data_IF_854584751361
#
_entry.id   IF_854584751361
#
_cell.length_a   1.000
_cell.length_b   1.000
_cell.length_c   1.000
_cell.angle_alpha   90.00
_cell.angle_beta   90.00
_cell.angle_gamma   90.00
#
_symmetry.space_group_name_H-M   'P 1'
#
loop_
_entity.id
_entity.type
_entity.pdbx_description
1 polymer ?
#
# COMPACT_ATOMS: atom_id res chain seq x y z
N UNK A 1 0.43 -1.93 -10.10
CA UNK A 1 0.36 -1.12 -8.94
C UNK A 1 1.10 -2.25 -7.77
N UNK A 2 1.43 -1.44 -6.68
CA UNK A 2 1.74 -2.86 -5.77
C UNK A 2 0.78 -3.81 -5.79
N UNK A 3 1.32 -4.70 -5.47
CA UNK A 3 -0.21 -6.02 -5.30
C UNK A 3 -0.74 -5.63 -3.49
N UNK A 4 -1.50 -5.58 -3.27
CA UNK A 4 -2.48 -5.61 -1.90
C UNK A 4 -2.00 -6.53 -1.47
N UNK A 5 -1.30 -7.26 -0.89
CA UNK A 5 -1.48 -8.77 -0.72
C UNK A 5 -1.44 -8.43 1.10
N UNK A 6 -2.27 -9.37 1.55
CA UNK A 6 -2.97 -9.25 2.55
C UNK A 6 -1.78 -10.17 3.63
N UNK A 7 -0.32 -11.61 2.92
CA UNK A 7 -0.37 -12.42 3.67
C UNK A 7 1.07 -11.84 4.66
N UNK A 8 1.49 -10.82 4.20
CA UNK A 8 2.45 -10.15 5.89
C UNK A 8 1.77 -10.05 6.83
N UNK A 9 0.54 -9.14 6.67
CA UNK A 9 0.01 -8.94 8.13
C UNK A 9 -1.02 -9.60 8.67
N UNK A 10 -1.49 -10.84 7.93
CA UNK A 10 -2.53 -11.32 8.23
C UNK A 10 -2.29 -13.23 8.58
N UNK A 11 -1.29 -13.76 7.81
CA UNK A 11 -1.22 -14.97 7.50
C UNK A 11 -0.50 -15.51 8.63
N UNK A 12 -0.84 -16.91 9.18
CA UNK A 12 -0.48 -17.19 10.72
C UNK A 12 1.01 -17.42 11.25
N UNK A 13 1.85 -18.15 9.70
CA UNK A 13 3.47 -17.42 9.53
C UNK A 13 3.84 -16.64 10.50
N UNK A 14 2.80 -15.22 10.43
CA UNK A 14 3.54 -13.72 10.37
C UNK A 14 2.85 -13.28 11.98
N UNK A 15 2.80 -14.41 12.59
CA UNK A 15 2.23 -13.77 14.10
C UNK A 15 3.32 -14.55 15.08
N UNK A 16 4.13 -14.85 14.63
CA UNK A 16 5.46 -14.93 15.39
C UNK A 16 6.41 -14.61 15.12
N UNK A 17 7.49 -14.49 16.20
CA UNK A 17 9.02 -14.13 15.74
C UNK A 17 9.02 -12.29 15.30
N UNK A 18 9.76 -12.08 14.19
CA UNK A 18 9.62 -10.63 14.00
C UNK A 18 8.27 -10.58 12.74
N UNK A 19 7.40 -11.12 12.48
CA UNK A 19 5.92 -10.98 11.90
C UNK A 19 5.19 -10.12 12.61
N UNK A 20 4.53 -9.90 11.13
CA UNK A 20 4.00 -8.43 10.94
C UNK A 20 2.35 -8.45 11.22
N UNK A 21 1.76 -9.79 11.67
CA UNK A 21 0.56 -9.90 11.82
C UNK A 21 0.35 -10.07 13.58
N UNK A 22 0.09 -8.66 13.78
CA UNK A 22 0.39 -8.19 15.03
C UNK A 22 -1.22 -8.07 16.37
N UNK A 23 -2.38 -9.10 14.79
CA UNK A 23 -3.23 -9.47 15.97
C UNK A 23 -2.82 -11.24 16.33
N UNK A 24 -1.95 -11.47 16.24
CA UNK A 24 -1.65 -13.17 16.16
C UNK A 24 -2.96 -13.79 15.85
N UNK A 25 -3.27 -13.46 14.54
CA UNK A 25 -4.49 -14.08 13.86
C UNK A 25 -4.20 -15.12 13.29
N UNK A 26 -5.02 -16.52 13.05
CA UNK A 26 -4.87 -17.73 12.95
C UNK A 26 -6.03 -18.44 12.09
N UNK A 27 -5.80 -18.84 10.73
CA UNK A 27 -7.08 -19.32 10.38
C UNK A 27 -6.32 -19.63 9.49
N UNK A 28 -6.75 -21.02 9.18
CA UNK A 28 -6.44 -22.46 8.06
C UNK A 28 -6.82 -21.89 6.82
N UNK A 29 -8.13 -21.44 6.66
CA UNK A 29 -8.95 -20.82 5.30
C UNK A 29 -7.64 -19.53 4.78
N UNK A 30 -7.87 -18.89 5.63
CA UNK A 30 -7.11 -17.29 5.91
C UNK A 30 -5.70 -17.70 4.89
N UNK A 31 -5.40 -18.48 5.74
CA UNK A 31 -4.04 -18.95 5.53
C UNK A 31 -3.53 -19.38 3.85
N UNK A 32 -4.70 -20.59 3.36
CA UNK A 32 -4.54 -21.27 1.83
C UNK A 32 -5.34 -20.23 1.17
N UNK A 33 -6.35 -19.15 1.08
CA UNK A 33 -7.15 -18.20 0.38
C UNK A 33 -5.65 -17.23 0.02
N UNK A 34 -4.50 -16.47 1.04
CA UNK A 34 -3.91 -16.15 0.31
C UNK A 34 -2.04 -16.56 0.00
N UNK A 35 -2.32 -18.37 -0.13
CA UNK A 35 -1.11 -18.69 -0.46
C UNK A 35 -2.14 -18.81 -1.95
N UNK A 36 -3.01 -19.33 -2.34
CA UNK A 36 -3.63 -19.24 -3.69
C UNK A 36 -3.20 -18.16 -4.54
N UNK A 37 -3.49 -17.10 -3.35
CA UNK A 37 -3.73 -15.58 -4.16
C UNK A 37 -2.60 -15.52 -4.90
N UNK A 38 -1.09 -15.49 -3.98
CA UNK A 38 0.34 -15.47 -4.59
C UNK A 38 0.40 -16.52 -5.53
N UNK A 39 -0.09 -17.65 -5.62
CA UNK A 39 0.20 -18.24 -6.78
C UNK A 39 -0.35 -18.35 -7.74
N UNK A 40 -0.98 -17.03 -7.90
CA UNK A 40 -1.98 -16.74 -9.13
C UNK A 40 -1.69 -15.42 -9.81
N UNK A 41 -1.77 -15.87 -11.05
CA UNK A 41 -0.75 -14.68 -12.16
C UNK A 41 -2.23 -14.07 -13.12
N UNK A 42 -2.81 -14.52 -12.93
CA UNK A 42 -4.38 -13.82 -13.34
C UNK A 42 -5.15 -12.70 -12.75
N UNK A 43 -5.02 -11.17 -12.90
CA UNK A 43 -5.28 -10.49 -12.05
C UNK A 43 -6.79 -10.49 -11.59
N UNK A 44 -7.74 -10.78 -12.38
CA UNK A 44 -9.16 -10.98 -11.60
C UNK A 44 -9.45 -11.82 -11.42
N UNK A 45 -8.49 -13.12 -11.40
CA UNK A 45 -8.58 -14.30 -10.29
C UNK A 45 -7.60 -14.11 -8.62
N UNK A 46 -6.84 -13.23 -8.81
CA UNK A 46 -6.04 -13.30 -7.58
C UNK A 46 -7.06 -12.12 -7.21
N UNK A 47 -8.00 -10.93 -8.10
CA UNK A 47 -8.84 -10.20 -7.18
C UNK A 47 -10.16 -11.05 -6.11
N UNK A 48 -10.69 -11.99 -7.01
CA UNK A 48 -11.50 -12.83 -6.56
C UNK A 48 -11.04 -13.24 -4.99
N UNK A 49 -9.59 -13.85 -4.99
CA UNK A 49 -8.90 -14.61 -3.90
C UNK A 49 -9.40 -13.04 -2.91
N UNK A 50 -8.80 -11.93 -2.97
CA UNK A 50 -9.04 -11.01 -2.08
C UNK A 50 -10.22 -10.71 -1.53
N UNK A 51 -11.04 -10.97 -2.20
CA UNK A 51 -12.68 -10.40 -2.26
C UNK A 51 -12.94 -11.43 -1.09
N UNK A 52 -12.49 -12.71 -1.25
CA UNK A 52 -12.98 -13.80 -0.70
C UNK A 52 -11.92 -13.63 0.72
N UNK A 53 -11.06 -13.42 1.35
CA UNK A 53 -10.83 -13.17 2.33
C UNK A 53 -10.88 -11.83 2.91
N UNK A 54 -11.14 -10.81 2.20
CA UNK A 54 -11.91 -9.73 3.27
C UNK A 54 -13.05 -10.05 3.84
N UNK A 55 -14.10 -11.21 2.75
CA UNK A 55 -15.31 -11.46 3.32
C UNK A 55 -14.95 -12.27 4.78
N UNK A 56 -13.94 -13.14 4.84
CA UNK A 56 -13.50 -13.78 6.05
C UNK A 56 -12.53 -13.15 7.06
N UNK A 57 -12.31 -12.36 6.98
CA UNK A 57 -11.78 -11.53 7.72
C UNK A 57 -12.66 -10.56 8.27
N UNK A 58 -13.70 -10.15 7.41
CA UNK A 58 -14.99 -9.44 8.36
C UNK A 58 -15.79 -10.22 9.48
N UNK A 59 -15.89 -11.06 8.87
CA UNK A 59 -16.59 -12.62 9.82
C UNK A 59 -15.89 -12.84 11.08
N UNK A 60 -14.26 -12.96 10.98
CA UNK A 60 -13.31 -13.49 11.82
C UNK A 60 -13.18 -11.85 12.95
N UNK A 61 -13.29 -10.95 12.42
CA UNK A 61 -12.94 -9.29 12.62
C UNK A 61 -11.26 -9.53 13.62
N UNK A 62 -10.30 -10.21 12.99
CA UNK A 62 -9.14 -10.14 13.83
C UNK A 62 -8.89 -8.43 13.75
N UNK A 63 -9.13 -7.51 13.43
CA UNK A 63 -8.74 -5.78 13.40
C UNK A 63 -10.04 -5.31 12.82
N UNK A 64 -10.01 -4.10 13.24
CA UNK A 64 -11.11 -3.40 13.03
C UNK A 64 -10.28 -1.66 11.83
N UNK A 65 -10.49 -1.79 10.76
CA UNK A 65 -10.15 -0.83 10.16
C UNK A 65 -10.54 0.29 10.62
N UNK A 66 -10.17 1.46 10.52
CA UNK A 66 -10.38 2.54 10.97
C UNK A 66 -10.42 4.04 9.50
N UNK A 67 -9.21 3.88 8.59
CA UNK A 67 -9.46 4.77 7.46
C UNK A 67 -7.93 4.60 7.01
N UNK A 68 -7.83 5.37 5.89
CA UNK A 68 -6.97 4.68 4.65
C UNK A 68 -6.43 6.79 5.03
N UNK A 69 -5.16 6.84 5.33
CA UNK A 69 -4.65 8.15 5.53
C UNK A 69 -4.42 9.05 4.17
N UNK A 70 -5.31 10.32 3.67
CA UNK A 70 -4.64 10.99 2.98
C UNK A 70 -3.60 11.70 3.67
N UNK A 71 -2.34 11.83 2.42
CA UNK A 71 -0.97 12.59 2.83
C UNK A 71 -1.30 13.51 1.75
N UNK A 72 -1.22 15.02 2.26
CA UNK A 72 -0.87 16.20 2.02
C UNK A 72 0.92 16.98 1.59
N UNK A 73 1.03 16.77 0.20
CA UNK A 73 2.28 17.11 0.23
C UNK A 73 2.35 18.73 0.39
N UNK A 74 2.85 19.46 0.72
CA UNK A 74 2.67 21.19 0.48
C UNK A 74 4.51 20.92 -0.72
N UNK A 75 4.32 21.68 -1.68
CA UNK A 75 5.59 22.33 -2.49
C UNK A 75 5.11 23.69 -3.40
N UNK A 76 6.59 24.18 -2.81
CA UNK A 76 6.90 25.64 -3.33
C UNK A 76 6.19 25.67 -4.93
N UNK A 77 5.83 26.58 -5.47
CA UNK A 77 5.06 27.28 -6.68
C UNK A 77 6.35 27.60 -7.77
N UNK A 78 7.42 27.24 -7.45
CA UNK A 78 8.62 27.25 -8.11
C UNK A 78 9.19 26.07 -8.59
N UNK A 79 8.51 24.93 -8.46
CA UNK A 79 8.93 23.23 -8.79
C UNK A 79 7.54 22.73 -9.43
N UNK A 80 8.37 22.88 -10.48
CA UNK A 80 7.50 22.49 -11.95
C UNK A 80 8.02 20.92 -12.11
N UNK A 81 6.87 20.23 -12.86
CA UNK A 81 7.23 18.72 -13.40
C UNK A 81 7.05 17.66 -11.98
N UNK A 82 5.99 18.21 -10.87
CA UNK A 82 5.84 16.91 -10.06
C UNK A 82 4.13 16.75 -10.61
N UNK A 83 4.68 15.15 -10.46
CA UNK A 83 3.14 13.90 -10.85
C UNK A 83 3.17 12.63 -10.03
N UNK A 84 2.97 13.32 -8.84
CA UNK A 84 2.81 12.01 -7.93
C UNK A 84 1.72 10.95 -8.48
N UNK A 85 2.73 9.63 -8.35
CA UNK A 85 2.07 8.50 -9.01
C UNK A 85 1.70 7.80 -7.96
N UNK A 86 1.48 6.39 -7.84
CA UNK A 86 0.86 5.72 -6.43
C UNK A 86 2.24 5.60 -5.28
N UNK A 87 1.37 6.29 -4.51
CA UNK A 87 2.33 6.72 -3.23
C UNK A 87 1.91 5.92 -2.10
N UNK A 88 3.29 4.59 -2.62
CA UNK A 88 3.32 3.39 -1.32
C UNK A 88 3.89 3.69 0.13
N UNK A 89 4.81 4.47 -0.09
CA UNK A 89 5.65 5.10 1.15
C UNK A 89 5.83 6.73 0.67
N UNK A 90 6.19 7.69 1.68
CA UNK A 90 6.45 9.02 1.81
C UNK A 90 7.38 9.18 0.71
N UNK A 91 8.44 7.70 0.46
CA UNK A 91 9.74 8.52 -0.33
C UNK A 91 9.39 8.09 -1.97
N UNK A 92 8.17 7.26 -2.05
CA UNK A 92 7.51 7.68 -3.65
C UNK A 92 7.21 8.32 -4.20
N UNK A 93 6.81 9.63 -3.43
CA UNK A 93 6.66 10.82 -4.18
C UNK A 93 7.56 11.60 -4.71
N UNK A 94 9.11 10.64 -4.29
CA UNK A 94 10.19 11.62 -5.25
C UNK A 94 10.52 10.45 -6.32
N UNK A 95 9.99 9.25 -6.64
CA UNK A 95 9.90 8.33 -8.31
C UNK A 95 10.57 9.27 -9.21
N UNK A 96 9.48 10.39 -9.29
CA UNK A 96 10.08 11.33 -10.56
C UNK A 96 10.97 12.93 -10.80
N UNK A 97 11.62 12.51 -9.33
CA UNK A 97 11.69 13.67 -9.17
C UNK A 97 13.23 14.32 -10.35
N UNK A 98 14.06 13.22 -10.51
CA UNK A 98 14.85 13.86 -12.06
C UNK A 98 13.97 14.79 -12.88
N UNK A 99 12.86 14.52 -12.82
CA UNK A 99 11.96 15.20 -14.17
C UNK A 99 11.93 16.39 -13.78
N UNK A 100 11.99 17.01 -12.49
CA UNK A 100 11.80 18.21 -11.43
C UNK A 100 12.13 19.18 -11.93
N UNK A 101 11.86 20.49 -12.28
CA UNK A 101 12.65 21.32 -12.43
C UNK A 101 12.33 22.87 -11.45
N UNK A 102 13.50 24.33 -11.35
CA UNK A 102 13.31 24.88 -10.20
C UNK A 102 13.41 26.10 -11.06
N UNK A 103 12.48 26.77 -10.59
CA UNK A 103 12.31 28.24 -11.50
C UNK A 103 13.19 29.32 -10.44
N UNK A 104 14.51 29.90 -10.66
CA UNK A 104 15.03 31.01 -10.15
C UNK A 104 14.10 32.54 -10.29
N UNK A 105 13.55 33.08 -8.99
CA UNK A 105 12.72 34.10 -9.59
C UNK A 105 13.60 35.32 -10.63
N UNK A 106 12.56 35.90 -11.61
CA UNK A 106 13.43 37.00 -12.13
C UNK A 106 13.63 37.64 -11.16
N UNK A 107 14.99 38.46 -10.94
CA UNK A 107 15.70 39.30 -10.13
C UNK A 107 14.40 40.56 -9.78
N UNK A 108 14.34 40.74 -9.07
CA UNK A 108 13.57 41.93 -8.94
C UNK A 108 14.63 43.54 -9.13
N UNK A 109 14.86 43.63 -10.73
CA UNK A 109 15.37 44.60 -10.75
C UNK A 109 14.81 45.74 -10.69
N UNK A 110 15.67 47.07 -9.49
CA UNK A 110 15.59 47.98 -9.69
C UNK A 110 16.20 49.27 -10.52
#
# INVERSE_FOLDING_TARGET
GADPDPYPAWHSSQAIGDGRNLAAYTSDEADAIMEAARQTTALEARRDLYVQFQELFVQDIPSVPLYYPVYTYFVSSRVDGIEPGVLFTPASRFANVHEWTASLMPDLGG
#
